data_IF_393324847651
#
_entry.id   IF_393324847651
#
_cell.length_a   1.000
_cell.length_b   1.000
_cell.length_c   1.000
_cell.angle_alpha   90.00
_cell.angle_beta   90.00
_cell.angle_gamma   90.00
#
_symmetry.space_group_name_H-M   'P 1'
#
loop_
_entity.id
_entity.type
_entity.pdbx_description
1 polymer ?
#
# COMPACT_ATOMS: atom_id res chain seq x y z
N UNK A 1 -36.89 -47.55 6.47
CA UNK A 1 -35.45 -46.78 6.30
C UNK A 1 -35.68 -46.24 7.72
N UNK A 2 -35.03 -46.81 8.72
CA UNK A 2 -34.72 -46.14 10.00
C UNK A 2 -34.76 -44.77 10.14
N UNK A 3 -35.19 -44.05 11.05
CA UNK A 3 -34.73 -42.73 11.67
C UNK A 3 -33.84 -42.03 11.66
N UNK A 4 -32.99 -43.29 12.12
CA UNK A 4 -31.78 -43.01 12.68
C UNK A 4 -30.31 -42.79 10.80
N UNK A 5 -31.14 -43.61 10.07
CA UNK A 5 -30.01 -43.84 8.41
C UNK A 5 -30.71 -42.44 8.25
N UNK A 6 -31.92 -41.85 8.12
CA UNK A 6 -32.69 -40.34 7.41
C UNK A 6 -31.95 -39.08 8.22
N UNK A 7 -31.42 -39.34 9.52
CA UNK A 7 -30.56 -38.45 10.20
C UNK A 7 -29.07 -38.47 9.94
N UNK A 8 -28.58 -39.71 9.84
CA UNK A 8 -27.21 -39.25 9.25
C UNK A 8 -26.86 -39.05 8.24
N UNK A 9 -27.59 -39.53 7.16
CA UNK A 9 -28.21 -39.06 5.51
C UNK A 9 -27.72 -37.63 5.79
N UNK A 10 -29.20 -36.59 6.29
CA UNK A 10 -29.05 -35.47 6.10
C UNK A 10 -28.15 -34.38 7.09
N UNK A 11 -26.97 -35.16 8.09
CA UNK A 11 -26.33 -34.60 8.53
C UNK A 11 -24.68 -34.59 7.54
N UNK A 12 -24.95 -35.55 7.16
CA UNK A 12 -23.81 -35.75 6.17
C UNK A 12 -23.85 -35.04 5.10
N UNK A 13 -24.97 -34.51 4.16
CA UNK A 13 -25.05 -33.77 2.85
C UNK A 13 -24.88 -32.30 3.46
N UNK A 14 -25.50 -32.40 5.19
CA UNK A 14 -25.02 -30.88 5.24
C UNK A 14 -23.57 -30.36 5.27
N UNK A 15 -22.87 -31.36 6.06
CA UNK A 15 -21.49 -31.09 6.39
C UNK A 15 -20.75 -30.87 5.14
N UNK A 16 -21.26 -31.48 3.83
CA UNK A 16 -20.52 -31.88 2.97
C UNK A 16 -20.44 -30.70 2.07
N UNK A 17 -22.29 -30.05 1.94
CA UNK A 17 -22.46 -28.63 1.07
C UNK A 17 -21.85 -27.58 2.01
N UNK A 18 -21.79 -27.60 3.70
CA UNK A 18 -20.76 -26.53 4.07
C UNK A 18 -19.85 -26.14 3.77
N UNK A 19 -19.13 -27.59 3.57
CA UNK A 19 -17.56 -27.92 3.37
C UNK A 19 -16.89 -27.65 2.08
N UNK A 20 -17.97 -27.53 1.19
CA UNK A 20 -17.94 -27.31 -0.40
C UNK A 20 -18.19 -25.60 -0.60
N UNK A 21 -19.12 -25.11 0.18
CA UNK A 21 -19.45 -23.49 0.19
C UNK A 21 -18.32 -22.70 0.60
N UNK A 22 -17.50 -23.80 1.70
CA UNK A 22 -16.52 -23.07 2.51
C UNK A 22 -15.18 -23.08 1.31
N UNK A 23 -15.16 -23.93 0.96
CA UNK A 23 -13.97 -24.48 0.00
C UNK A 23 -14.08 -23.28 -1.36
N UNK A 24 -15.43 -23.38 -2.26
CA UNK A 24 -15.70 -22.43 -2.85
C UNK A 24 -15.52 -20.84 -2.82
N UNK A 25 -15.81 -20.53 -1.41
CA UNK A 25 -15.48 -19.23 -1.04
C UNK A 25 -13.88 -18.68 -0.79
N UNK A 26 -13.49 -19.74 0.05
CA UNK A 26 -11.78 -19.48 -0.01
C UNK A 26 -11.26 -19.73 -1.45
N UNK A 27 -11.70 -20.36 -2.12
CA UNK A 27 -11.33 -20.20 -3.92
C UNK A 27 -11.50 -19.36 -4.10
N UNK A 28 -12.76 -18.55 -4.28
CA UNK A 28 -13.10 -17.23 -4.98
C UNK A 28 -12.76 -15.94 -4.30
N UNK A 29 -12.48 -16.00 -2.97
CA UNK A 29 -11.62 -14.86 -2.69
C UNK A 29 -10.15 -14.96 -2.64
N UNK A 30 -9.81 -16.23 -2.78
CA UNK A 30 -8.09 -16.22 -3.17
C UNK A 30 -8.08 -15.93 -5.05
N UNK A 31 -9.23 -15.96 -5.53
CA UNK A 31 -8.63 -16.32 -7.19
C UNK A 31 -9.40 -14.87 -7.82
N UNK A 32 -9.98 -14.00 -6.74
CA UNK A 32 -10.11 -12.81 -7.31
C UNK A 32 -8.54 -11.66 -7.24
N UNK A 33 -8.30 -11.40 -8.39
CA UNK A 33 -7.32 -10.40 -8.43
C UNK A 33 -7.85 -8.97 -7.81
N UNK A 34 -7.74 -9.01 -6.81
CA UNK A 34 -8.01 -7.75 -6.32
C UNK A 34 -7.10 -6.27 -7.52
N UNK A 35 -7.72 -6.10 -8.38
CA UNK A 35 -6.86 -5.26 -9.29
C UNK A 35 -6.35 -4.55 -8.35
N UNK A 36 -4.90 -4.37 -8.07
CA UNK A 36 -4.10 -3.43 -6.95
C UNK A 36 -4.59 -1.98 -7.40
N UNK A 37 -5.00 -0.92 -6.90
CA UNK A 37 -5.64 0.29 -7.21
C UNK A 37 -4.48 1.09 -7.60
N UNK A 38 -4.34 1.21 -9.07
CA UNK A 38 -3.15 2.13 -9.77
C UNK A 38 -3.58 3.50 -9.12
N UNK A 39 -2.16 4.30 -8.92
CA UNK A 39 -2.36 5.60 -8.51
C UNK A 39 -2.83 6.64 -9.66
N UNK A 40 -3.72 7.53 -9.13
CA UNK A 40 -4.68 8.42 -10.27
C UNK A 40 -4.51 9.99 -10.39
N UNK A 41 -3.93 9.94 -10.99
CA UNK A 41 -3.62 11.87 -11.35
C UNK A 41 -4.87 12.36 -11.38
N UNK A 42 -5.55 13.09 -10.46
CA UNK A 42 -6.83 14.00 -10.01
C UNK A 42 -6.46 15.44 -10.02
N UNK A 43 -7.83 16.07 -10.71
CA UNK A 43 -7.81 17.47 -10.70
C UNK A 43 -8.67 17.96 -9.38
N UNK A 44 -7.98 18.39 -8.38
CA UNK A 44 -8.86 19.02 -7.28
C UNK A 44 -8.68 20.21 -7.01
N UNK A 45 -9.65 20.94 -6.39
CA UNK A 45 -9.29 22.14 -6.57
C UNK A 45 -8.53 23.18 -7.20
N UNK A 46 -8.77 22.51 -8.67
CA UNK A 46 -7.80 23.14 -9.94
C UNK A 46 -6.07 22.69 -9.57
N UNK A 47 -5.64 21.92 -9.03
CA UNK A 47 -4.30 21.64 -8.84
C UNK A 47 -4.46 19.77 -9.24
N UNK A 48 -3.10 19.76 -9.68
CA UNK A 48 -2.61 18.52 -10.24
C UNK A 48 -2.37 17.46 -8.85
N UNK A 49 -3.20 16.85 -8.54
CA UNK A 49 -2.68 15.67 -7.54
C UNK A 49 -2.65 14.31 -7.58
N UNK A 50 -1.95 13.68 -6.98
CA UNK A 50 -1.32 12.51 -7.55
C UNK A 50 -2.09 11.60 -6.36
N UNK A 51 -2.75 10.81 -6.84
CA UNK A 51 -3.34 10.32 -5.58
C UNK A 51 -3.13 8.55 -5.57
N UNK A 52 -2.22 8.06 -4.61
CA UNK A 52 -1.42 7.04 -4.17
C UNK A 52 -2.12 5.65 -3.04
N UNK A 53 -2.99 4.89 -3.24
CA UNK A 53 -3.70 3.98 -2.64
C UNK A 53 -2.42 3.32 -1.83
N UNK A 54 -2.61 3.24 -0.62
CA UNK A 54 -2.07 2.48 0.39
C UNK A 54 -2.65 1.54 0.79
N UNK A 55 -1.85 0.17 1.35
CA UNK A 55 -2.33 -0.54 2.26
C UNK A 55 -2.11 -0.29 3.28
N UNK A 56 -1.44 0.14 3.91
CA UNK A 56 -0.52 0.51 5.14
C UNK A 56 0.10 2.06 5.39
N UNK A 57 -0.58 2.87 6.08
CA UNK A 57 0.37 3.74 6.63
C UNK A 57 0.49 3.66 8.17
N UNK A 58 1.59 4.40 8.51
CA UNK A 58 2.33 4.44 9.97
C UNK A 58 3.19 5.33 10.21
N UNK A 59 3.35 5.74 11.50
CA UNK A 59 4.29 7.14 11.72
C UNK A 59 5.60 6.70 11.97
N UNK A 60 6.60 7.00 11.84
CA UNK A 60 7.86 6.60 12.41
C UNK A 60 8.74 7.19 13.11
N UNK A 61 9.03 7.02 14.26
CA UNK A 61 9.96 7.60 14.66
C UNK A 61 11.83 7.88 14.46
N UNK A 62 12.49 7.91 14.78
CA UNK A 62 14.06 8.75 14.13
C UNK A 62 14.36 7.19 14.85
N UNK A 63 15.30 6.31 13.76
CA UNK A 63 15.54 5.07 14.16
C UNK A 63 15.25 3.54 13.74
N UNK A 64 13.80 3.24 13.41
CA UNK A 64 13.32 2.35 13.10
C UNK A 64 11.95 2.08 12.33
N UNK A 65 12.15 3.09 10.71
CA UNK A 65 10.82 2.99 10.13
C UNK A 65 10.32 1.57 9.93
N UNK A 66 10.96 0.40 9.47
CA UNK A 66 10.45 -0.83 9.58
C UNK A 66 9.86 -1.16 10.42
N UNK A 67 9.85 -0.92 12.09
CA UNK A 67 9.41 -1.69 12.87
C UNK A 67 8.05 -0.52 13.56
N UNK A 68 7.47 0.37 12.55
CA UNK A 68 6.10 1.20 13.13
C UNK A 68 4.88 0.39 12.13
N UNK A 69 5.68 -0.78 11.54
CA UNK A 69 4.52 -1.22 10.55
C UNK A 69 3.59 -2.53 11.67
N UNK A 70 3.90 -2.03 12.80
CA UNK A 70 3.13 -2.83 13.65
C UNK A 70 1.74 -2.32 14.42
N UNK A 71 2.13 -0.61 14.84
CA UNK A 71 0.91 -0.28 15.99
C UNK A 71 0.18 0.72 15.45
N UNK A 72 0.16 0.88 14.00
CA UNK A 72 -1.28 1.68 13.62
C UNK A 72 -1.80 0.69 11.97
N UNK A 73 -2.21 0.06 12.02
CA UNK A 73 -2.67 -0.57 10.83
C UNK A 73 -3.83 0.22 10.12
N UNK A 74 -3.93 0.81 9.34
CA UNK A 74 -5.32 1.34 8.52
C UNK A 74 -4.67 1.70 7.08
N UNK A 75 -5.65 0.95 5.86
CA UNK A 75 -5.65 1.58 4.71
C UNK A 75 -6.06 2.91 4.44
N UNK A 76 -5.24 3.76 3.91
CA UNK A 76 -5.20 4.91 3.18
C UNK A 76 -4.86 5.33 1.73
N UNK A 77 -4.85 7.03 1.69
CA UNK A 77 -4.44 7.63 0.79
C UNK A 77 -3.19 8.32 0.71
N UNK A 78 -2.07 8.46 -0.20
CA UNK A 78 -1.07 8.74 0.07
C UNK A 78 -1.41 10.20 -0.99
N UNK A 79 -2.13 11.33 -1.21
CA UNK A 79 -1.98 12.67 -1.97
C UNK A 79 -0.91 13.33 -2.05
N UNK A 80 -0.16 13.40 -2.90
CA UNK A 80 1.35 13.99 -3.55
C UNK A 80 0.14 15.75 -4.88
N UNK A 81 0.41 16.42 -3.78
CA UNK A 81 0.05 18.06 -4.12
C UNK A 81 0.91 18.72 -4.47
N UNK A 82 1.15 20.03 -5.36
CA UNK A 82 1.96 20.52 -5.83
C UNK A 82 2.59 21.72 -4.39
N UNK A 83 3.93 20.99 -3.95
CA UNK A 83 4.57 21.48 -2.88
C UNK A 83 4.18 20.90 -1.40
N UNK A 84 3.39 20.11 -1.44
CA UNK A 84 3.01 19.49 -0.42
C UNK A 84 2.42 17.64 -0.38
N UNK A 85 2.51 17.04 0.64
CA UNK A 85 1.44 15.69 1.29
C UNK A 85 1.03 15.57 1.58
N UNK A 86 -0.28 14.85 1.46
CA UNK A 86 -1.55 14.95 2.11
C UNK A 86 -1.65 13.09 2.10
N UNK A 87 -1.72 12.98 3.68
CA UNK A 87 -1.53 11.44 4.09
C UNK A 87 -3.21 11.58 4.82
N UNK A 88 -3.84 10.69 4.40
CA UNK A 88 -4.82 9.82 5.33
C UNK A 88 -4.99 8.24 5.27
N UNK A 89 -5.98 7.86 6.90
CA UNK A 89 -5.65 6.79 7.38
C UNK A 89 -4.97 6.96 8.54
N UNK A 90 -4.44 7.72 9.37
CA UNK A 90 -4.18 7.80 10.60
C UNK A 90 -4.60 9.04 11.47
N UNK A 91 -5.65 9.71 10.82
CA UNK A 91 -5.66 11.69 10.99
C UNK A 91 -5.10 12.43 9.49
N UNK A 92 -5.69 12.28 8.99
CA UNK A 92 -5.85 13.54 7.67
C UNK A 92 -4.46 14.70 8.31
N UNK A 93 -3.81 14.36 7.42
CA UNK A 93 -2.29 15.14 7.62
C UNK A 93 -1.74 15.74 6.19
N UNK A 94 -1.40 17.64 6.31
CA UNK A 94 -0.95 18.01 5.36
C UNK A 94 0.62 18.40 6.16
N UNK A 95 1.48 17.64 5.14
CA UNK A 95 2.89 18.14 5.10
C UNK A 95 3.96 18.50 3.83
N UNK A 96 4.10 20.06 4.35
CA UNK A 96 4.77 20.95 2.90
C UNK A 96 6.34 20.24 3.23
N UNK A 97 6.61 20.13 1.37
CA UNK A 97 7.68 19.81 1.19
C UNK A 97 8.91 20.35 2.17
N UNK A 98 8.78 21.82 2.51
CA UNK A 98 10.07 21.69 3.51
C UNK A 98 10.26 21.40 4.92
N UNK A 99 9.02 20.60 5.54
CA UNK A 99 9.26 19.70 6.68
C UNK A 99 9.85 18.42 6.47
N UNK A 100 10.33 18.28 5.17
CA UNK A 100 10.46 16.88 4.58
C UNK A 100 11.85 17.03 4.24
N UNK A 101 12.53 16.17 5.22
CA UNK A 101 13.88 16.08 5.27
C UNK A 101 14.63 14.99 3.47
N UNK A 102 13.60 14.27 3.31
CA UNK A 102 14.14 13.26 2.26
C UNK A 102 13.06 11.98 2.10
N UNK A 103 13.07 11.20 0.98
CA UNK A 103 12.45 10.28 0.99
C UNK A 103 12.93 9.09 0.46
N UNK A 104 12.54 7.82 1.22
CA UNK A 104 13.60 6.61 0.88
C UNK A 104 12.83 5.61 0.48
N UNK A 105 12.70 4.29 0.26
CA UNK A 105 12.42 2.90 -0.26
C UNK A 105 12.69 1.74 0.67
N UNK A 106 11.98 1.16 1.25
CA UNK A 106 12.94 -0.64 1.44
C UNK A 106 13.39 -1.03 -0.25
N UNK A 107 13.87 -2.28 0.37
CA UNK A 107 14.17 -3.21 -0.47
C UNK A 107 13.44 -4.07 -1.29
N UNK A 108 13.43 -4.14 -2.62
CA UNK A 108 13.02 -5.17 -3.05
C UNK A 108 11.61 -5.79 -2.90
N UNK A 109 11.49 -6.38 -1.91
CA UNK A 109 10.10 -7.11 -1.52
C UNK A 109 8.64 -6.27 -0.60
N UNK A 110 8.91 -5.22 -0.37
CA UNK A 110 7.99 -4.83 0.08
C UNK A 110 7.96 -3.13 -0.47
N UNK A 111 6.95 -3.11 -1.03
CA UNK A 111 6.20 -1.39 -1.74
C UNK A 111 5.82 -0.67 -1.16
N UNK A 112 7.01 -0.32 -0.08
CA UNK A 112 7.29 0.69 1.00
C UNK A 112 8.11 1.82 0.73
N UNK A 113 7.52 2.94 0.87
CA UNK A 113 7.89 4.27 1.23
C UNK A 113 7.89 5.08 2.47
N UNK A 114 9.29 5.68 2.95
CA UNK A 114 9.56 6.37 3.95
C UNK A 114 10.20 7.63 3.95
N UNK A 115 8.62 8.85 4.12
CA UNK A 115 9.28 10.01 4.10
C UNK A 115 9.89 10.77 5.59
N UNK A 116 11.49 10.79 5.87
CA UNK A 116 11.55 11.43 7.06
C UNK A 116 11.51 13.39 6.90
N UNK A 117 10.59 13.40 8.11
CA UNK A 117 10.67 15.34 8.41
C UNK A 117 11.84 15.93 9.14
N UNK A 118 12.29 16.87 9.01
CA UNK A 118 13.23 17.51 9.56
C UNK A 118 13.12 17.56 11.03
N UNK A 119 11.87 17.66 11.78
CA UNK A 119 11.66 17.01 13.03
C UNK A 119 12.02 16.00 13.76
N UNK A 120 12.41 15.16 12.96
CA UNK A 120 12.97 13.57 13.71
C UNK A 120 12.14 12.76 13.61
N UNK A 121 10.58 12.77 13.08
CA UNK A 121 9.34 12.06 12.94
C UNK A 121 9.20 11.83 11.61
N UNK A 122 8.78 10.86 11.15
CA UNK A 122 8.06 10.58 9.64
C UNK A 122 6.97 9.47 9.64
N UNK A 123 6.72 9.26 8.18
CA UNK A 123 5.51 8.48 7.85
C UNK A 123 6.29 7.06 6.98
N UNK A 124 5.59 5.61 7.14
CA UNK A 124 6.16 4.84 6.52
C UNK A 124 4.50 4.66 5.66
N UNK A 125 4.80 4.23 4.70
CA UNK A 125 3.84 3.83 3.52
C UNK A 125 4.03 2.14 3.07
N UNK A 126 2.87 1.61 3.17
CA UNK A 126 3.21 0.37 2.11
C UNK A 126 2.14 0.90 1.04
N UNK A 127 2.70 0.77 -0.42
CA UNK A 127 1.82 1.32 -1.47
C UNK A 127 0.94 0.24 -1.38
N UNK A 128 0.06 0.24 -2.55
CA UNK A 128 -1.11 -0.54 -2.61
C UNK A 128 -0.61 -1.29 -4.12
N UNK A 129 0.03 -0.78 -4.66
CA UNK A 129 0.90 -1.18 -5.99
C UNK A 129 2.33 -0.88 -6.19
N UNK A 130 3.29 -1.54 -6.70
CA UNK A 130 4.21 -0.71 -7.02
C UNK A 130 4.46 0.19 -7.89
N UNK A 131 3.73 0.22 -8.71
CA UNK A 131 3.25 1.47 -9.71
C UNK A 131 3.06 2.59 -8.49
N UNK A 132 2.26 2.40 -7.59
CA UNK A 132 2.62 3.55 -6.47
C UNK A 132 3.26 3.98 -5.67
N UNK A 133 4.49 2.81 -5.11
CA UNK A 133 5.92 3.48 -5.51
C UNK A 133 6.32 4.39 -6.06
N UNK A 134 6.58 3.53 -7.67
CA UNK A 134 7.20 4.65 -8.81
C UNK A 134 6.48 5.83 -8.72
N UNK A 135 5.07 5.98 -8.97
CA UNK A 135 4.97 6.88 -8.92
C UNK A 135 5.25 8.19 -7.40
N UNK A 136 4.64 7.80 -6.56
CA UNK A 136 5.73 8.60 -5.34
C UNK A 136 7.35 8.94 -5.58
N UNK A 137 8.07 8.52 -6.17
CA UNK A 137 9.41 8.75 -6.44
C UNK A 137 9.62 9.77 -7.75
N UNK A 138 8.25 9.12 -8.58
CA UNK A 138 8.33 10.32 -9.84
C UNK A 138 7.92 11.59 -9.46
N UNK A 139 7.03 11.91 -8.30
CA UNK A 139 6.56 12.71 -8.05
C UNK A 139 7.52 13.91 -7.29
N UNK A 140 7.79 12.92 -5.94
CA UNK A 140 8.37 13.73 -5.11
C UNK A 140 10.12 13.92 -5.52
N UNK A 141 10.59 13.17 -6.47
CA UNK A 141 12.63 13.26 -6.69
C UNK A 141 12.52 14.68 -7.57
N UNK A 142 11.58 15.59 -7.76
CA UNK A 142 12.51 16.93 -8.79
C UNK A 142 12.26 17.52 -7.48
N UNK A 143 11.83 17.61 -6.19
CA UNK A 143 10.98 18.32 -4.97
C UNK A 143 12.14 18.21 -3.48
N UNK A 144 12.56 16.75 -3.59
CA UNK A 144 13.24 16.01 -2.28
C UNK A 144 14.58 15.56 -2.84
N UNK A 145 15.51 15.55 -1.48
CA UNK A 145 16.44 14.30 -1.61
C UNK A 145 15.60 13.23 -1.62
N UNK A 146 16.48 12.47 -2.03
CA UNK A 146 16.26 10.65 -2.57
C UNK A 146 17.26 10.06 -1.77
N UNK A 147 17.34 8.95 -0.83
CA UNK A 147 17.72 7.79 -0.46
C UNK A 147 18.42 7.15 -1.42
N UNK A 148 19.43 5.92 -1.35
CA UNK A 148 20.39 5.57 -2.18
C UNK A 148 19.20 4.48 -3.10
N UNK A 149 18.52 3.94 -2.30
CA UNK A 149 18.03 2.77 -2.71
C UNK A 149 16.59 3.75 -3.81
N UNK A 150 16.10 4.73 -3.52
CA UNK A 150 14.84 5.21 -4.08
C UNK A 150 15.90 6.01 -5.46
N UNK A 151 16.92 6.56 -5.32
CA UNK A 151 17.64 6.80 -6.89
C UNK A 151 18.18 5.73 -7.09
N UNK A 152 17.84 4.87 -6.98
CA UNK A 152 18.55 3.37 -7.90
C UNK A 152 17.44 2.96 -8.81
N UNK A 153 16.18 3.12 -8.14
CA UNK A 153 14.71 2.66 -8.30
C UNK A 153 14.57 3.54 -9.54
N UNK A 154 14.85 4.97 -9.26
CA UNK A 154 14.30 6.09 -10.04
C UNK A 154 15.41 6.01 -11.57
N UNK A 155 16.35 5.88 -11.04
CA UNK A 155 17.24 5.48 -12.35
C UNK A 155 16.72 4.47 -13.05
N UNK A 156 16.79 2.94 -12.62
CA UNK A 156 16.40 2.04 -13.26
C UNK A 156 15.19 2.10 -14.30
N UNK A 157 13.81 3.04 -13.54
CA UNK A 157 12.62 3.54 -13.98
C UNK A 157 12.99 4.49 -15.68
N UNK A 158 13.46 5.48 -15.24
CA UNK A 158 14.10 6.45 -16.24
C UNK A 158 15.14 5.62 -17.46
N UNK A 159 15.74 4.37 -17.57
CA UNK A 159 16.41 3.31 -18.66
C UNK A 159 15.01 2.42 -19.02
N UNK A 160 14.13 3.02 -19.07
CA UNK A 160 12.68 1.65 -19.39
C UNK A 160 12.16 0.20 -18.99
N UNK A 161 12.73 0.35 -17.20
CA UNK A 161 12.38 -0.62 -16.55
C UNK A 161 11.20 -1.40 -16.97
N UNK A 162 11.34 -2.73 -17.53
CA UNK A 162 10.44 -3.77 -17.36
C UNK A 162 9.92 -4.35 -16.37
N UNK A 163 8.42 -4.76 -16.48
CA UNK A 163 8.42 -5.30 -14.94
C UNK A 163 8.08 -6.69 -14.83
N UNK A 164 9.68 -7.03 -13.89
CA UNK A 164 9.70 -8.66 -13.63
C UNK A 164 8.79 -8.74 -12.38
N UNK A 165 7.87 -9.72 -13.16
CA UNK A 165 6.76 -10.29 -12.42
C UNK A 165 7.61 -11.29 -11.45
N UNK A 166 7.85 -11.51 -10.50
CA UNK A 166 8.71 -12.73 -9.74
C UNK A 166 7.90 -13.00 -8.66
#
# INVERSE_FOLDING_TARGET
MDPDVIIAISVLVLVTITGVGIAVFVLRRSCRPVADPMPVVVQRDGERVVEIPTRQVSRTSRGMPFLALGQYTGTGLLRIAPGRVEVSGLRERTVPFDQIAGVDIAARRTDYVALALHQGRGYGFITASPQGTDAVLLELAPHLPLGDLARERLAWLHRGGGHHDG
#
